data_IF_807161737851
#
_entry.id   IF_807161737851
#
_cell.length_a   1.000
_cell.length_b   1.000
_cell.length_c   1.000
_cell.angle_alpha   90.00
_cell.angle_beta   90.00
_cell.angle_gamma   90.00
#
_symmetry.space_group_name_H-M   'P 1'
#
loop_
_entity.id
_entity.type
_entity.pdbx_description
1 polymer ?
#
# COMPACT_ATOMS: atom_id res chain seq x y z
N UNK A 1 3.20 9.08 -11.50
CA UNK A 1 4.13 8.11 -10.08
C UNK A 1 3.05 8.53 -8.76
N UNK A 2 2.21 9.70 -8.47
CA UNK A 2 1.48 10.18 -8.01
C UNK A 2 0.09 9.71 -8.03
N UNK A 3 -0.50 9.35 -9.58
CA UNK A 3 -1.37 8.39 -9.89
C UNK A 3 -1.61 7.12 -9.26
N UNK A 4 -0.49 6.15 -9.31
CA UNK A 4 -0.44 4.90 -9.21
C UNK A 4 -0.41 4.81 -7.53
N UNK A 5 0.04 5.75 -6.98
CA UNK A 5 0.15 5.56 -5.14
C UNK A 5 -1.24 5.62 -4.94
N UNK A 6 -2.16 6.90 -5.51
CA UNK A 6 -3.43 6.88 -5.16
C UNK A 6 -4.47 5.82 -5.53
N UNK A 7 -4.11 4.88 -6.62
CA UNK A 7 -4.96 3.98 -6.78
C UNK A 7 -4.52 2.97 -6.24
N UNK A 8 -3.38 2.36 -5.30
CA UNK A 8 -3.27 1.56 -4.75
C UNK A 8 -3.42 1.77 -2.66
N UNK A 9 -3.46 3.19 -2.77
CA UNK A 9 -4.46 3.80 -1.10
C UNK A 9 -5.58 3.46 -1.11
N UNK A 10 -6.04 3.22 -2.32
CA UNK A 10 -7.19 3.72 -2.85
C UNK A 10 -8.15 2.31 -2.75
N UNK A 11 -7.06 1.00 -3.32
CA UNK A 11 -7.33 -0.30 -3.07
C UNK A 11 -7.13 -1.04 -1.77
N UNK A 12 -6.09 -0.58 -1.17
CA UNK A 12 -5.68 -0.63 -0.02
C UNK A 12 -6.99 -0.18 1.41
N UNK A 13 -7.75 1.01 1.15
CA UNK A 13 -9.06 1.02 1.88
C UNK A 13 -9.88 0.36 1.30
N UNK A 14 -9.99 0.16 0.27
CA UNK A 14 -11.77 -0.60 -0.04
C UNK A 14 -11.31 -1.76 0.23
N UNK A 15 -10.37 -2.67 0.37
CA UNK A 15 -10.49 -4.14 0.14
C UNK A 15 -9.75 -4.24 1.92
N UNK A 16 -9.07 -3.25 2.22
CA UNK A 16 -8.84 -3.30 4.13
C UNK A 16 -7.66 -4.89 4.42
N UNK A 17 -8.16 -5.18 5.63
CA UNK A 17 -7.61 -6.28 5.98
C UNK A 17 -6.91 -7.13 4.78
N UNK A 18 -8.02 -7.50 3.86
CA UNK A 18 -7.03 -8.38 2.43
C UNK A 18 -6.24 -7.80 1.66
N UNK A 19 -6.14 -6.62 1.02
CA UNK A 19 -4.91 -5.56 1.22
C UNK A 19 -3.60 -5.91 1.51
N UNK A 20 -4.16 -5.38 3.17
CA UNK A 20 -3.21 -5.15 4.04
C UNK A 20 -2.70 -7.23 4.07
N UNK A 21 -3.02 -8.14 3.47
CA UNK A 21 -2.48 -9.28 3.76
C UNK A 21 -1.71 -9.22 2.59
N UNK A 22 -2.17 -9.20 1.68
CA UNK A 22 -1.65 -9.83 0.38
C UNK A 22 -0.38 -8.67 0.38
N UNK A 23 0.13 -7.39 0.85
CA UNK A 23 1.34 -7.17 1.19
C UNK A 23 2.48 -6.96 1.97
N UNK A 24 1.54 -7.56 3.06
CA UNK A 24 2.34 -7.96 4.58
C UNK A 24 4.14 -8.59 4.13
N UNK A 25 4.16 -9.65 3.09
CA UNK A 25 5.12 -9.56 2.93
C UNK A 25 5.96 -8.94 2.00
N UNK A 26 5.55 -8.34 1.25
CA UNK A 26 6.20 -7.54 0.57
C UNK A 26 7.16 -6.54 0.92
N UNK A 27 6.25 -5.59 2.52
CA UNK A 27 6.22 -4.95 3.01
C UNK A 27 7.40 -5.15 3.83
N UNK A 28 7.80 -6.19 4.85
CA UNK A 28 9.00 -6.96 5.23
C UNK A 28 9.00 -6.10 6.55
N UNK A 29 9.96 -5.69 7.19
CA UNK A 29 10.52 -4.51 7.57
C UNK A 29 9.80 -3.15 7.72
N UNK A 30 9.05 -2.69 6.81
CA UNK A 30 8.45 -1.71 6.62
C UNK A 30 7.19 -1.70 7.27
N UNK A 31 6.27 -3.09 7.44
CA UNK A 31 5.35 -2.99 7.63
C UNK A 31 4.50 -2.50 9.11
N UNK A 32 5.48 -1.89 10.04
CA UNK A 32 5.16 -1.46 11.05
C UNK A 32 4.96 -0.23 10.34
N UNK A 33 5.37 0.88 10.49
CA UNK A 33 5.66 1.86 9.95
C UNK A 33 4.71 1.83 8.49
N UNK A 34 4.33 1.13 7.51
CA UNK A 34 3.25 1.21 7.02
C UNK A 34 1.99 1.43 7.63
N UNK A 35 1.72 0.53 8.61
CA UNK A 35 0.37 0.26 9.69
C UNK A 35 0.11 1.25 10.12
N UNK A 36 0.94 2.00 11.22
CA UNK A 36 1.22 3.09 11.52
C UNK A 36 0.46 4.53 10.39
N UNK A 37 1.04 4.81 9.56
CA UNK A 37 0.26 5.51 8.49
C UNK A 37 -0.52 4.95 8.01
N UNK A 38 -1.22 3.67 7.59
CA UNK A 38 -2.67 3.64 7.15
C UNK A 38 -3.76 3.82 8.52
N UNK A 39 -2.99 3.97 9.47
CA UNK A 39 -3.95 3.92 10.53
C UNK A 39 -4.33 5.49 11.06
N UNK A 40 -3.32 6.18 10.57
CA UNK A 40 -3.12 7.67 10.43
C UNK A 40 -4.39 8.30 9.37
N UNK A 41 -4.52 7.62 8.24
CA UNK A 41 -5.53 7.54 7.25
C UNK A 41 -4.92 8.02 5.97
N UNK A 42 -5.83 8.28 4.81
CA UNK A 42 -5.70 8.13 3.46
C UNK A 42 -3.95 9.25 3.00
N UNK A 43 -4.46 10.36 3.48
CA UNK A 43 -3.21 11.50 3.17
C UNK A 43 -1.95 10.81 4.10
N UNK A 44 -1.42 10.55 5.12
CA UNK A 44 -0.81 10.17 5.61
C UNK A 44 -0.27 8.64 4.79
N UNK A 45 -1.07 7.52 4.47
CA UNK A 45 -0.67 6.25 3.60
C UNK A 45 -0.10 6.94 2.13
N UNK A 46 -0.52 7.93 1.24
CA UNK A 46 -0.23 8.69 0.40
C UNK A 46 1.64 9.23 0.08
N UNK A 47 1.47 9.63 1.56
CA UNK A 47 2.91 10.49 1.86
C UNK A 47 3.87 9.20 2.24
N UNK A 48 3.32 8.47 2.96
CA UNK A 48 4.30 7.17 3.46
C UNK A 48 5.09 6.59 1.71
N UNK A 49 4.12 6.32 1.25
CA UNK A 49 4.32 5.39 -0.43
C UNK A 49 4.91 6.96 -1.17
N UNK A 50 5.17 8.28 -0.98
CA UNK A 50 6.34 9.10 -1.31
C UNK A 50 7.75 9.27 -1.06
N UNK A 51 7.69 8.87 0.31
CA UNK A 51 8.70 8.76 1.40
C UNK A 51 9.61 7.38 0.79
N UNK A 52 8.75 6.14 0.91
CA UNK A 52 9.07 4.94 0.02
C UNK A 52 9.11 4.89 -1.22
N UNK A 53 8.52 5.87 -2.25
CA UNK A 53 8.67 5.04 -3.66
C UNK A 53 8.58 3.93 -4.46
N UNK A 54 10.74 3.78 -3.88
CA UNK A 54 10.90 2.63 -4.47
C UNK A 54 9.97 1.31 -3.99
N UNK A 55 9.06 0.88 -3.24
CA UNK A 55 8.09 -0.03 -2.66
C UNK A 55 7.34 -0.20 -3.72
N UNK A 56 6.71 1.17 -4.45
CA UNK A 56 5.45 1.40 -4.83
C UNK A 56 5.29 0.23 -5.75
N UNK A 57 5.89 -0.34 -6.80
CA UNK A 57 5.94 -1.25 -7.63
C UNK A 57 5.82 -2.60 -7.63
N UNK A 58 6.66 -2.71 -6.40
CA UNK A 58 6.68 -4.33 -5.10
C UNK A 58 4.94 -4.44 -4.90
N UNK A 59 4.23 -2.97 -4.15
CA UNK A 59 3.07 -3.13 -3.37
C UNK A 59 2.23 -3.19 -4.85
N UNK A 60 1.85 -2.58 -5.64
CA UNK A 60 1.43 -2.95 -6.97
C UNK A 60 1.11 -4.53 -7.44
N UNK A 61 2.66 -4.71 -7.54
CA UNK A 61 2.93 -6.08 -8.24
C UNK A 61 1.86 -6.85 -6.95
N UNK A 62 1.77 -7.09 -5.83
CA UNK A 62 1.39 -7.87 -4.86
C UNK A 62 -0.30 -7.95 -4.94
N UNK A 63 -0.66 -6.35 -4.87
CA UNK A 63 -2.09 -6.43 -4.65
C UNK A 63 -2.77 -6.78 -6.31
N UNK A 64 -1.88 -6.49 -7.47
CA UNK A 64 -2.48 -7.41 -8.42
C UNK A 64 -2.39 -8.91 -8.95
N UNK A 65 -1.25 -9.46 -7.87
CA UNK A 65 -1.62 -11.04 -7.83
C UNK A 65 -2.65 -11.26 -7.28
N UNK A 66 -3.30 -10.82 -6.13
CA UNK A 66 -4.27 -10.78 -4.85
C UNK A 66 -5.88 -10.38 -5.86
N UNK A 67 -5.27 -9.96 -7.09
CA UNK A 67 -6.96 -9.50 -7.95
C UNK A 67 -7.93 -8.45 -6.99
N UNK A 68 -6.41 -7.72 -6.73
CA UNK A 68 -7.47 -6.39 -5.67
C UNK A 68 -7.13 -4.51 -6.53
N UNK A 69 -6.12 -5.22 -7.87
CA UNK A 69 -5.86 -4.10 -8.48
C UNK A 69 -5.73 -4.14 -9.95
N UNK A 70 -6.13 -3.36 -10.81
CA UNK A 70 -5.49 -3.30 -12.36
C UNK A 70 -4.97 -2.22 -12.84
#
# INVERSE_FOLDING_TARGET
MLNLIYKIVNAIFKYGGKAIQAIKNALGSLYDSFIAAYKQGFAALVKWFLDHSWIIQIVYEALKAAGLID
#
